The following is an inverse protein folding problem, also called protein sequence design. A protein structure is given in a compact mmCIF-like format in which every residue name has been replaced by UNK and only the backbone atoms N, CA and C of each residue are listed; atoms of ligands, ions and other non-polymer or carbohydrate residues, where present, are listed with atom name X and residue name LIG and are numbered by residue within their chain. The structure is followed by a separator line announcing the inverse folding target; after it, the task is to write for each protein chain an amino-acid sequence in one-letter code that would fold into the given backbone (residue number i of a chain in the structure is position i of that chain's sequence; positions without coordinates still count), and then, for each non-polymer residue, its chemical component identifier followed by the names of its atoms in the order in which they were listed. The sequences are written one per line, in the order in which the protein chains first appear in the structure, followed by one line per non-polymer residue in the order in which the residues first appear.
data_IF_552203644909
#
_entry.id   IF_552203644909
#
_cell.length_a   1.000
_cell.length_b   1.000
_cell.length_c   1.000
_cell.angle_alpha   90.00
_cell.angle_beta   90.00
_cell.angle_gamma   90.00
#
_symmetry.space_group_name_H-M   'P 1'
#
loop_
_entity.id
_entity.type
_entity.pdbx_description
1 polymer ?
#
# COMPACT_ATOMS: atom_id res chain seq x y z
N UNK A 1 29.60 17.82 -10.58
CA UNK A 1 29.01 15.79 -10.62
C UNK A 1 29.15 15.66 -9.23
N UNK A 2 30.39 15.99 -8.33
CA UNK A 2 30.26 15.56 -6.56
C UNK A 2 28.90 15.64 -5.92
N UNK A 3 28.83 17.23 -6.56
CA UNK A 3 27.94 17.98 -5.31
C UNK A 3 26.38 17.03 -5.37
N UNK A 4 25.98 17.01 -6.61
CA UNK A 4 24.88 16.51 -7.35
C UNK A 4 24.83 14.66 -6.72
N UNK A 5 26.05 13.82 -6.59
CA UNK A 5 26.35 12.60 -5.63
C UNK A 5 26.18 12.95 -4.14
N UNK A 6 26.63 13.66 -3.75
CA UNK A 6 26.19 13.78 -2.21
C UNK A 6 25.41 14.64 -1.98
N UNK A 7 24.42 14.84 -2.84
CA UNK A 7 22.86 15.52 -2.60
C UNK A 7 22.11 14.32 -2.26
N UNK A 8 22.42 13.26 -3.29
CA UNK A 8 21.55 12.10 -3.59
C UNK A 8 21.83 11.07 -2.43
N UNK A 9 22.75 11.52 -2.05
CA UNK A 9 23.02 9.87 -1.12
C UNK A 9 22.63 10.88 0.04
N UNK A 10 23.04 12.06 0.25
CA UNK A 10 22.00 12.01 1.57
C UNK A 10 20.62 12.41 1.76
N UNK A 11 20.06 12.77 0.19
CA UNK A 11 18.25 12.53 -0.18
C UNK A 11 17.85 10.84 0.31
N UNK A 12 18.85 10.18 -0.31
CA UNK A 12 18.37 9.20 -0.21
C UNK A 12 18.88 7.93 1.11
N UNK A 13 19.38 8.72 2.22
CA UNK A 13 19.82 8.57 3.50
C UNK A 13 18.33 9.11 4.30
N UNK A 14 18.15 10.20 4.24
CA UNK A 14 16.87 10.70 4.91
C UNK A 14 15.96 10.41 4.58
N UNK A 15 15.22 9.59 3.10
CA UNK A 15 14.45 9.14 2.86
C UNK A 15 14.08 7.51 2.93
N UNK A 16 14.96 7.06 3.37
CA UNK A 16 15.78 5.60 4.13
C UNK A 16 15.06 6.05 5.72
N UNK A 17 15.37 6.85 6.61
CA UNK A 17 15.35 7.51 7.47
C UNK A 17 14.17 7.80 7.82
N UNK A 18 13.38 8.18 6.83
CA UNK A 18 11.65 8.92 7.10
C UNK A 18 10.99 7.47 7.05
N UNK A 19 10.77 6.72 5.61
CA UNK A 19 10.36 5.91 5.46
C UNK A 19 10.41 4.35 6.53
N UNK A 20 11.36 4.35 7.12
CA UNK A 20 11.12 3.56 8.56
C UNK A 20 10.42 3.86 9.66
N UNK A 21 10.37 5.44 9.40
CA UNK A 21 9.66 6.07 10.60
C UNK A 21 8.42 6.84 10.03
N UNK A 22 8.02 6.15 8.87
CA UNK A 22 7.16 6.87 8.00
C UNK A 22 5.23 6.12 8.41
N UNK A 23 4.53 6.82 8.76
CA UNK A 23 2.94 6.82 8.12
C UNK A 23 2.59 5.31 7.35
N UNK A 24 3.37 5.06 6.35
CA UNK A 24 3.01 4.00 5.59
C UNK A 24 2.92 2.44 5.40
N UNK A 25 3.33 2.09 7.40
CA UNK A 25 3.23 0.96 7.40
C UNK A 25 1.97 0.40 7.97
N UNK A 26 1.42 -0.79 6.69
CA UNK A 26 0.29 -1.39 6.48
C UNK A 26 0.03 -2.10 8.26
N UNK A 27 -0.90 -2.05 8.59
CA UNK A 27 -1.23 -3.34 9.77
C UNK A 27 -1.62 -4.28 9.58
N UNK A 28 -1.23 -5.49 9.41
CA UNK A 28 -1.40 -6.43 9.01
C UNK A 28 -2.13 -7.11 10.35
N UNK A 29 -3.26 -8.14 10.07
CA UNK A 29 -4.08 -9.61 10.94
C UNK A 29 -3.43 -10.32 9.95
N UNK A 30 -3.28 -11.53 10.65
CA UNK A 30 -3.31 -13.05 9.54
C UNK A 30 -4.37 -13.67 10.53
N UNK A 31 -5.46 -14.28 9.52
CA UNK A 31 -6.35 -15.52 9.63
C UNK A 31 -6.01 -16.58 9.53
N UNK A 32 -5.34 -17.46 10.56
CA UNK A 32 -5.39 -19.03 9.72
C UNK A 32 -5.46 -19.77 11.59
N UNK A 33 -5.37 -21.09 11.64
CA UNK A 33 -5.66 -22.59 12.48
C UNK A 33 -4.01 -21.90 13.15
N UNK A 34 -3.88 -22.69 14.36
CA UNK A 34 -2.79 -22.32 15.56
C UNK A 34 -1.74 -23.52 15.38
N UNK A 35 -2.39 -24.18 14.43
CA UNK A 35 -1.38 -25.15 13.83
C UNK A 35 0.15 -24.36 12.85
N UNK A 36 -0.88 -23.75 12.07
CA UNK A 36 0.20 -23.10 10.75
C UNK A 36 0.91 -21.52 11.26
N UNK A 37 0.91 -21.58 12.33
CA UNK A 37 1.28 -19.65 12.67
C UNK A 37 2.51 -20.04 12.54
N UNK A 38 3.68 -21.20 12.97
CA UNK A 38 4.89 -20.78 13.03
C UNK A 38 5.36 -21.50 11.91
N UNK A 39 4.69 -21.75 10.87
CA UNK A 39 4.90 -21.74 9.30
C UNK A 39 5.14 -20.78 8.75
N UNK A 40 3.86 -19.91 8.77
CA UNK A 40 3.66 -18.63 8.65
C UNK A 40 4.44 -17.16 8.79
N UNK A 41 4.92 -17.71 10.22
CA UNK A 41 5.55 -17.02 10.74
C UNK A 41 6.99 -16.46 9.91
N UNK A 42 7.75 -18.05 9.86
CA UNK A 42 8.79 -18.19 8.81
C UNK A 42 8.99 -18.04 7.72
N UNK A 43 7.48 -18.40 7.03
CA UNK A 43 7.64 -17.91 5.25
C UNK A 43 7.24 -16.24 4.95
N UNK A 44 6.84 -15.84 5.55
CA UNK A 44 6.29 -14.33 5.62
C UNK A 44 7.44 -13.19 5.81
N UNK A 45 8.92 -14.26 6.78
CA UNK A 45 10.25 -13.28 6.85
C UNK A 45 9.49 -12.08 7.65
N UNK A 46 8.97 -12.69 8.91
CA UNK A 46 7.92 -11.26 9.57
C UNK A 46 9.25 -10.02 10.18
N UNK A 47 10.61 -10.49 10.28
CA UNK A 47 11.31 -9.55 11.07
C UNK A 47 12.13 -8.62 10.12
N UNK A 48 11.67 -8.87 8.09
CA UNK A 48 12.18 -8.55 7.08
C UNK A 48 10.80 -7.58 6.80
N UNK A 49 9.77 -7.38 6.63
CA UNK A 49 8.67 -6.90 6.01
C UNK A 49 8.56 -5.78 6.92
N UNK A 50 9.48 -5.24 6.76
CA UNK A 50 9.37 -3.60 7.21
C UNK A 50 8.40 -2.59 6.77
N UNK A 51 7.50 -3.22 5.82
CA UNK A 51 6.50 -2.44 5.50
C UNK A 51 4.89 -2.77 6.36
N UNK A 52 5.20 -3.91 7.10
CA UNK A 52 4.02 -4.59 7.72
C UNK A 52 4.19 -4.60 9.13
N UNK A 53 2.95 -4.02 9.81
CA UNK A 53 2.95 -4.02 11.19
C UNK A 53 1.85 -4.82 11.55
N UNK A 54 2.49 -6.41 11.87
CA UNK A 54 1.60 -7.46 12.48
C UNK A 54 0.74 -6.48 14.01
N UNK A 55 -0.49 -7.19 13.46
CA UNK A 55 -1.46 -6.55 14.96
C UNK A 55 -1.92 -7.61 15.85
N UNK A 56 -1.76 -8.89 14.91
CA UNK A 56 -1.70 -10.08 15.87
C UNK A 56 -3.06 -11.45 14.53
N UNK A 57 -3.53 -12.69 15.35
CA UNK A 57 -3.76 -13.28 14.56
C UNK A 57 -5.21 -13.16 15.18
N UNK A 58 -5.86 -13.68 14.17
CA UNK A 58 -7.15 -14.72 13.80
C UNK A 58 -7.03 -15.95 14.25
N UNK A 59 -7.72 -17.09 14.93
CA UNK A 59 -7.45 -18.02 15.11
C UNK A 59 -8.35 -19.27 15.10
N UNK A 60 -8.72 -19.51 14.26
CA UNK A 60 -10.33 -20.66 13.70
C UNK A 60 -10.52 -21.28 14.51
N UNK A 61 -9.58 -22.53 15.39
CA UNK A 61 -9.66 -23.51 15.74
C UNK A 61 -9.55 -23.18 17.31
N UNK A 62 -9.43 -22.50 17.91
CA UNK A 62 -9.09 -22.05 19.19
C UNK A 62 -10.48 -21.47 20.29
N UNK A 63 -10.84 -21.45 21.30
CA UNK A 63 -11.86 -21.18 22.02
C UNK A 63 -11.88 -19.90 22.65
N UNK A 64 -12.70 -19.34 22.80
CA UNK A 64 -13.29 -17.99 23.10
C UNK A 64 -12.33 -17.16 24.09
N UNK A 65 -11.57 -18.18 24.80
CA UNK A 65 -11.07 -18.32 26.78
C UNK A 65 -9.29 -17.58 26.14
N UNK A 66 -9.14 -18.22 24.63
CA UNK A 66 -7.84 -18.00 24.20
C UNK A 66 -7.80 -16.71 23.47
N UNK A 67 -8.85 -15.77 23.58
CA UNK A 67 -8.56 -14.97 22.86
C UNK A 67 -7.97 -13.81 23.85
N UNK A 68 -6.75 -13.18 23.28
CA UNK A 68 -6.00 -12.16 24.47
C UNK A 68 -5.01 -12.93 25.01
N UNK A 69 -4.56 -13.51 24.48
CA UNK A 69 -3.55 -14.47 24.90
C UNK A 69 -2.60 -14.67 23.84
N UNK A 70 -1.38 -15.15 23.86
CA UNK A 70 -0.28 -15.27 22.67
C UNK A 70 0.05 -16.30 22.15
N UNK A 71 -0.38 -16.49 20.84
CA UNK A 71 0.53 -17.82 20.11
C UNK A 71 1.63 -17.22 19.42
N UNK A 72 2.91 -18.24 19.82
CA UNK A 72 4.19 -18.06 19.06
C UNK A 72 4.95 -16.54 18.96
N UNK A 73 4.52 -15.50 20.36
CA UNK A 73 4.81 -14.41 20.59
C UNK A 73 3.80 -13.40 19.46
N UNK A 74 2.34 -14.09 19.20
CA UNK A 74 2.08 -12.95 18.78
C UNK A 74 0.72 -13.26 19.58
N UNK A 75 -0.22 -11.75 19.50
CA UNK A 75 -1.46 -11.51 20.01
C UNK A 75 -2.63 -12.37 19.38
N UNK A 76 -3.36 -12.59 19.89
CA UNK A 76 -4.58 -14.00 19.05
C UNK A 76 -6.22 -12.81 19.55
N UNK A 77 -6.32 -12.02 18.58
CA UNK A 77 -7.08 -10.98 18.54
C UNK A 77 -8.66 -11.58 18.37
N UNK A 78 -8.71 -12.65 17.99
CA UNK A 78 -10.02 -13.44 18.15
C UNK A 78 -9.77 -14.46 17.67
N UNK A 79 -10.94 -15.50 17.13
CA UNK A 79 -11.54 -16.34 16.88
C UNK A 79 -12.64 -16.68 15.79
N UNK A 80 -12.62 -17.77 15.89
CA UNK A 80 -14.17 -18.09 14.33
C UNK A 80 -15.31 -17.33 15.04
N UNK A 81 -15.55 -17.13 16.27
CA UNK A 81 -17.16 -16.36 16.74
C UNK A 81 -16.98 -14.95 16.31
N UNK A 82 -16.29 -14.40 16.56
CA UNK A 82 -15.79 -12.85 16.72
C UNK A 82 -15.16 -12.30 15.56
N UNK A 83 -14.50 -13.53 13.92
CA UNK A 83 -13.41 -13.53 13.36
C UNK A 83 -13.79 -11.39 12.55
N UNK A 84 -15.03 -11.19 12.49
CA UNK A 84 -15.10 -10.24 12.09
C UNK A 84 -15.26 -8.96 12.93
N UNK A 85 -16.13 -8.90 14.09
CA UNK A 85 -15.96 -7.89 15.09
C UNK A 85 -14.69 -7.00 15.49
N UNK A 86 -13.73 -8.20 15.67
CA UNK A 86 -12.23 -8.10 16.24
C UNK A 86 -11.68 -7.70 15.45
N UNK A 87 -11.97 -7.22 14.29
CA UNK A 87 -10.92 -6.00 13.01
C UNK A 87 -12.04 -5.16 12.98
N UNK A 88 -13.45 -4.49 12.90
CA UNK A 88 -14.47 -3.26 12.98
C UNK A 88 -13.81 -2.81 14.15
N UNK A 89 -13.75 -3.36 15.07
CA UNK A 89 -12.83 -1.99 16.15
C UNK A 89 -11.69 -2.13 16.08
N UNK A 90 -10.94 -2.79 15.20
CA UNK A 90 -9.41 -2.23 15.06
C UNK A 90 -8.81 -1.77 13.84
N UNK A 91 -7.55 -0.50 14.13
CA UNK A 91 -7.33 0.13 12.65
C UNK A 91 -6.78 -1.05 11.72
N UNK A 92 -7.31 -1.85 10.89
CA UNK A 92 -6.54 -2.76 10.05
C UNK A 92 -6.46 -2.14 8.91
N UNK A 93 -5.07 -2.80 7.98
CA UNK A 93 -5.28 -2.32 6.42
C UNK A 93 -5.37 -3.45 5.70
N UNK A 94 -4.45 -4.27 6.50
CA UNK A 94 -4.89 -5.98 5.72
C UNK A 94 -4.94 -7.13 6.51
N UNK A 95 -5.42 -8.19 5.45
CA UNK A 95 -5.43 -8.89 6.58
C UNK A 95 -5.03 -10.47 5.03
N UNK A 96 -4.35 -11.45 5.82
CA UNK A 96 -4.07 -12.32 5.54
C UNK A 96 -4.44 -13.62 5.73
N UNK A 97 -5.12 -14.60 5.10
CA UNK A 97 -6.22 -14.96 5.44
C UNK A 97 -4.97 -16.09 4.39
N UNK A 98 -4.66 -17.53 5.44
CA UNK A 98 -4.24 -18.56 5.43
C UNK A 98 -5.28 -20.06 6.14
N UNK A 99 -6.06 -20.65 5.41
CA UNK A 99 -6.94 -21.59 5.92
C UNK A 99 -6.70 -22.52 5.11
N UNK A 100 -7.03 -24.22 5.53
CA UNK A 100 -7.25 -25.41 4.64
C UNK A 100 -8.35 -25.54 4.11
N UNK A 101 -8.46 -25.75 3.36
CA UNK A 101 -9.92 -26.14 2.33
C UNK A 101 -10.58 -26.91 2.82
N UNK A 102 -10.43 -27.92 3.75
CA UNK A 102 -10.94 -28.88 4.27
C UNK A 102 -11.42 -28.85 5.24
N UNK A 103 -11.96 -27.68 6.24
CA UNK A 103 -12.37 -26.53 7.36
C UNK A 103 -13.52 -26.28 6.80
N UNK A 104 -14.34 -25.94 5.80
CA UNK A 104 -15.77 -25.36 5.35
C UNK A 104 -16.09 -23.85 5.65
N UNK A 105 -15.09 -23.41 5.75
CA UNK A 105 -15.18 -22.02 6.13
C UNK A 105 -15.78 -21.08 4.88
N UNK A 106 -16.70 -20.15 5.28
CA UNK A 106 -17.41 -19.64 4.03
C UNK A 106 -16.53 -18.49 3.84
N UNK A 107 -15.44 -18.99 3.56
CA UNK A 107 -14.17 -17.26 3.09
C UNK A 107 -14.68 -16.58 2.15
N UNK A 108 -15.55 -17.31 1.02
CA UNK A 108 -16.16 -16.18 0.52
C UNK A 108 -16.88 -15.16 0.91
N UNK A 109 -17.82 -15.40 2.44
CA UNK A 109 -18.16 -14.20 2.50
C UNK A 109 -17.54 -13.67 3.64
N UNK A 110 -16.67 -13.87 4.20
CA UNK A 110 -15.72 -13.10 4.91
C UNK A 110 -14.57 -12.20 4.45
N UNK A 111 -14.21 -12.72 3.12
CA UNK A 111 -13.70 -11.94 1.95
C UNK A 111 -14.67 -10.67 1.37
N UNK A 112 -15.41 -10.75 1.33
CA UNK A 112 -16.99 -9.96 0.91
C UNK A 112 -17.00 -9.12 1.91
N UNK A 113 -16.98 -9.60 3.09
CA UNK A 113 -17.41 -8.57 4.58
C UNK A 113 -15.98 -7.77 4.57
N UNK A 114 -15.23 -8.47 4.37
CA UNK A 114 -14.12 -7.29 4.91
C UNK A 114 -13.37 -6.20 3.90
N UNK A 115 -14.02 -6.63 2.29
CA UNK A 115 -13.74 -5.87 1.68
C UNK A 115 -14.89 -4.69 1.85
N UNK A 116 -16.00 -4.98 2.41
CA UNK A 116 -16.86 -3.85 2.37
C UNK A 116 -16.60 -2.82 3.07
N UNK A 117 -15.81 -3.22 4.04
CA UNK A 117 -15.51 -2.14 5.36
C UNK A 117 -13.84 -1.55 5.01
N UNK A 118 -13.39 -2.18 3.45
CA UNK A 118 -12.44 -1.44 2.95
C UNK A 118 -10.94 -1.98 3.03
N UNK A 119 -10.67 -3.16 3.66
CA UNK A 119 -9.86 -3.64 4.11
C UNK A 119 -9.20 -4.33 2.98
N UNK A 120 -8.06 -4.89 2.71
CA UNK A 120 -7.72 -5.35 1.31
C UNK A 120 -7.12 -6.96 2.18
N UNK A 121 -8.04 -7.69 1.48
CA UNK A 121 -7.67 -8.82 1.69
C UNK A 121 -6.47 -9.62 1.02
N UNK A 122 -5.82 -10.83 1.62
CA UNK A 122 -4.46 -11.22 1.02
C UNK A 122 -4.73 -13.19 0.92
N UNK A 123 -5.08 -13.69 -0.01
CA UNK A 123 -5.86 -15.04 -0.04
C UNK A 123 -4.88 -15.55 -0.14
N UNK A 124 -3.86 -16.84 0.15
CA UNK A 124 -3.31 -18.02 -0.03
C UNK A 124 -3.88 -19.01 -1.18
N UNK A 125 -3.42 -18.48 -1.98
CA UNK A 125 -3.83 -19.45 -3.49
C UNK A 125 -3.48 -21.30 -3.52
N UNK A 126 -2.70 -21.55 -2.63
CA UNK A 126 -1.98 -23.17 -3.00
C UNK A 126 -3.56 -24.10 -2.25
N UNK A 127 -3.93 -23.09 -2.00
CA UNK A 127 -5.15 -23.93 -1.25
C UNK A 127 -6.49 -23.51 -1.84
N UNK A 128 -7.12 -22.78 -2.08
CA UNK A 128 -8.13 -22.51 -2.84
C UNK A 128 -8.35 -22.46 -4.09
N UNK A 129 -9.29 -22.88 -5.05
CA UNK A 129 -10.08 -22.59 -6.57
C UNK A 129 -11.50 -21.79 -5.73
N UNK A 130 -11.28 -20.53 -5.70
CA UNK A 130 -12.41 -19.26 -5.14
C UNK A 130 -12.81 -19.06 -6.39
N UNK A 131 -14.04 -19.16 -7.01
CA UNK A 131 -14.67 -17.94 -8.10
C UNK A 131 -15.52 -16.63 -7.04
N UNK A 132 -14.31 -15.63 -7.13
CA UNK A 132 -15.02 -14.75 -6.09
C UNK A 132 -15.51 -13.66 -6.75
N UNK A 133 -16.43 -12.81 -6.92
CA UNK A 133 -17.35 -11.61 -7.73
C UNK A 133 -16.48 -10.31 -7.08
N UNK A 134 -15.17 -10.45 -7.43
CA UNK A 134 -14.63 -9.00 -6.82
C UNK A 134 -14.48 -7.99 -8.01
N UNK A 135 -14.32 -6.60 -7.07
CA UNK A 135 -14.00 -5.79 -8.58
C UNK A 135 -12.36 -5.84 -9.18
N UNK A 136 -11.63 -5.87 -7.91
CA UNK A 136 -10.37 -5.73 -8.32
C UNK A 136 -9.69 -7.33 -7.46
N UNK A 137 -8.92 -7.78 -8.76
CA UNK A 137 -8.06 -8.74 -8.06
C UNK A 137 -6.23 -8.96 -8.51
N UNK A 138 -5.16 -8.58 -7.70
CA UNK A 138 -4.26 -8.59 -7.75
C UNK A 138 -3.45 -10.29 -7.25
N UNK A 139 -2.49 -10.19 -8.44
CA UNK A 139 -1.55 -11.80 -7.65
C UNK A 139 -0.44 -10.65 -7.21
N UNK A 140 -0.21 -11.02 -5.99
CA UNK A 140 0.83 -10.47 -5.25
C UNK A 140 1.69 -12.23 -4.61
N UNK A 141 3.30 -11.78 -4.74
CA UNK A 141 3.98 -12.32 -3.67
C UNK A 141 4.16 -11.58 -2.37
N UNK A 142 3.68 -12.57 -1.29
CA UNK A 142 3.39 -12.13 0.08
C UNK A 142 4.70 -13.36 1.03
N UNK A 143 6.00 -12.73 1.16
CA UNK A 143 7.07 -13.80 1.46
C UNK A 143 7.32 -14.51 0.09
N UNK A 144 7.68 -16.04 0.58
CA UNK A 144 6.87 -17.32 -0.33
C UNK A 144 6.04 -17.40 -0.60
N UNK A 145 4.67 -16.90 -0.54
CA UNK A 145 3.29 -17.19 -1.37
C UNK A 145 3.13 -16.48 -2.05
N UNK A 146 2.59 -17.03 -3.45
CA UNK A 146 1.50 -16.36 -3.95
C UNK A 146 0.20 -16.42 -3.42
N UNK A 147 -0.73 -14.83 -3.58
CA UNK A 147 -1.60 -14.40 -3.32
C UNK A 147 -2.39 -13.83 -4.25
N UNK A 148 -3.24 -13.84 -4.18
CA UNK A 148 -4.90 -12.75 -4.67
C UNK A 148 -5.64 -11.86 -3.59
N UNK A 149 -4.80 -11.16 -3.67
CA UNK A 149 -5.21 -9.47 -2.93
C UNK A 149 -6.50 -9.23 -3.65
N UNK A 150 -7.74 -9.27 -2.97
CA UNK A 150 -8.98 -8.47 -3.14
C UNK A 150 -8.79 -6.97 -2.48
N UNK A 151 -9.24 -5.80 -3.55
CA UNK A 151 -9.50 -4.76 -2.86
C UNK A 151 -10.67 -4.15 -3.62
N UNK A 152 -11.22 -3.16 -2.34
CA UNK A 152 -12.39 -2.37 -3.14
C UNK A 152 -11.47 -1.41 -3.88
N UNK A 153 -11.50 -0.67 -4.86
CA UNK A 153 -11.04 -0.06 -5.81
C UNK A 153 -11.45 1.51 -5.29
N UNK A 154 -11.26 1.49 -4.09
CA UNK A 154 -11.27 3.26 -3.59
C UNK A 154 -10.67 4.03 -3.81
N UNK A 155 -10.05 4.17 -5.06
CA UNK A 155 -9.89 5.22 -5.42
C UNK A 155 -10.57 6.32 -5.96
N UNK A 156 -11.03 6.94 -4.52
CA UNK A 156 -12.02 7.80 -4.47
C UNK A 156 -11.95 8.75 -5.56
N UNK A 157 -13.04 9.50 -6.59
CA UNK A 157 -13.01 10.18 -7.70
C UNK A 157 -12.74 11.41 -7.12
N UNK A 158 -13.42 11.23 -5.97
CA UNK A 158 -12.84 12.58 -4.92
C UNK A 158 -11.22 13.03 -4.84
N UNK A 159 -10.37 12.09 -4.34
CA UNK A 159 -9.18 11.87 -4.36
C UNK A 159 -8.81 12.57 -5.75
N UNK A 160 -9.10 12.07 -6.87
CA UNK A 160 -8.41 12.25 -8.29
C UNK A 160 -8.97 13.86 -8.78
N UNK A 161 -10.32 14.39 -8.29
CA UNK A 161 -10.32 15.83 -7.75
C UNK A 161 -9.65 16.40 -7.44
N UNK A 162 -9.41 16.21 -6.44
CA UNK A 162 -8.43 16.75 -5.65
C UNK A 162 -7.08 16.92 -5.98
N UNK A 163 -6.77 16.26 -6.69
CA UNK A 163 -5.23 15.97 -7.33
C UNK A 163 -5.28 16.80 -8.29
N UNK A 164 -6.07 16.75 -9.33
CA UNK A 164 -6.26 17.88 -10.21
C UNK A 164 -6.09 18.99 -10.21
N UNK A 165 -7.35 19.77 -9.16
CA UNK A 165 -7.17 20.92 -8.68
C UNK A 165 -6.38 21.68 -8.14
N UNK A 166 -5.33 20.45 -7.03
CA UNK A 166 -4.00 20.92 -6.89
C UNK A 166 -2.96 21.21 -7.91
N UNK A 167 -3.07 20.69 -8.93
CA UNK A 167 -1.78 20.52 -10.40
C UNK A 167 -2.65 21.49 -10.98
N UNK A 168 -3.78 22.41 -11.21
CA UNK A 168 -4.51 23.08 -11.90
C UNK A 168 -3.76 24.77 -10.94
N UNK A 169 -3.73 24.40 -9.81
CA UNK A 169 -3.43 25.70 -9.17
C UNK A 169 -2.35 26.11 -9.39
N UNK A 170 -1.16 24.74 -8.91
CA UNK A 170 0.19 24.88 -8.87
C UNK A 170 0.59 25.12 -10.46
N UNK A 171 -0.01 24.90 -11.47
CA UNK A 171 0.55 25.40 -13.08
C UNK A 171 -0.28 26.82 -13.14
N UNK A 172 -0.77 26.98 -12.65
CA UNK A 172 -1.37 28.70 -12.46
C UNK A 172 -0.67 29.45 -12.13
N UNK A 173 0.20 28.92 -10.81
CA UNK A 173 1.19 29.66 -9.99
C UNK A 173 2.33 29.53 -10.41
N UNK A 174 2.35 28.81 -11.22
CA UNK A 174 3.88 28.54 -11.74
C UNK A 174 3.91 29.70 -12.99
N UNK A 175 2.88 29.70 -13.72
CA UNK A 175 2.53 30.33 -15.13
C UNK A 175 2.51 31.80 -14.90
N UNK A 176 2.41 32.48 -13.80
CA UNK A 176 2.93 33.63 -12.97
C UNK A 176 3.93 34.24 -12.50
N UNK A 177 4.64 33.24 -12.40
CA UNK A 177 5.93 33.42 -11.45
C UNK A 177 6.45 33.39 -13.18
N UNK A 178 6.90 32.05 -13.42
CA UNK A 178 7.04 32.14 -14.74
C UNK A 178 6.83 33.66 -15.71
N UNK A 179 5.84 33.83 -16.10
CA UNK A 179 5.61 34.92 -16.72
C UNK A 179 5.87 36.19 -16.12
N UNK A 180 6.08 36.93 -15.06
CA UNK A 180 6.95 37.65 -14.21
C UNK A 180 8.25 37.54 -14.26
N UNK A 181 9.06 36.58 -14.06
CA UNK A 181 10.23 36.38 -14.46
C UNK A 181 10.88 36.79 -15.71
N UNK A 182 9.87 36.47 -16.89
CA UNK A 182 10.18 36.61 -18.46
C UNK A 182 10.31 38.27 -18.73
N UNK A 183 8.75 38.78 -17.77
CA UNK A 183 8.81 40.09 -18.24
C UNK A 183 10.12 41.06 -17.70
N UNK A 184 10.78 40.98 -16.50
CA UNK A 184 12.03 41.30 -16.25
C UNK A 184 13.22 40.56 -17.19
N UNK A 185 13.34 39.91 -16.98
CA UNK A 185 14.59 39.22 -18.18
C UNK A 185 14.06 39.68 -19.56
N UNK A 186 13.39 39.41 -19.96
CA UNK A 186 13.19 39.38 -21.77
C UNK A 186 13.65 41.01 -22.12
N UNK A 187 13.62 42.12 -21.45
CA UNK A 187 14.63 43.95 -21.79
C UNK A 187 15.87 42.97 -21.96
N UNK A 188 16.49 42.33 -20.54
CA UNK A 188 17.82 42.14 -20.36
C UNK A 188 18.57 41.35 -21.45
N UNK A 189 17.81 40.69 -21.74
CA UNK A 189 17.98 39.41 -23.25
C UNK A 189 17.95 40.12 -24.27
N UNK A 190 17.05 40.88 -24.93
CA UNK A 190 16.95 41.38 -25.50
C UNK A 190 18.15 42.19 -26.88
N UNK A 191 18.32 43.05 -25.38
CA UNK A 191 19.55 44.17 -25.40
C UNK A 191 20.96 43.32 -25.34
N UNK A 192 20.91 42.30 -25.02
CA UNK A 192 22.54 41.19 -24.72
C UNK A 192 23.09 40.63 -26.19
N UNK A 193 21.59 40.03 -26.56
CA UNK A 193 21.99 39.02 -26.92
C UNK A 193 20.21 39.78 -28.36
N UNK A 194 20.56 40.07 -29.43
CA UNK A 194 18.92 40.18 -30.23
C UNK A 194 18.73 38.63 -31.31
N UNK A 195 17.79 38.32 -30.60
CA UNK A 195 16.92 37.07 -31.18
C UNK A 195 16.09 36.58 -30.30
N UNK A 196 15.60 35.74 -30.99
CA UNK A 196 14.22 35.08 -30.37
C UNK A 196 14.46 34.61 -29.43
N UNK A 197 13.33 35.36 -28.12
CA UNK A 197 12.90 35.21 -26.93
C UNK A 197 12.82 33.46 -25.97
N UNK A 198 12.40 33.01 -27.32
CA UNK A 198 11.63 31.64 -26.94
C UNK A 198 12.45 30.66 -28.21
N UNK A 199 13.34 30.05 -27.97
CA UNK A 199 14.45 29.04 -28.88
C UNK A 199 13.48 27.75 -28.92
N UNK A 200 12.78 27.19 -30.01
CA UNK A 200 11.96 26.49 -31.35
C UNK A 200 13.35 25.29 -31.95
N UNK A 201 12.92 24.47 -31.82
CA UNK A 201 13.91 23.21 -32.76
C UNK A 201 12.88 22.33 -33.09
N UNK A 202 13.23 21.62 -33.91
CA UNK A 202 12.56 20.66 -34.76
C UNK A 202 13.35 19.53 -33.92
N UNK A 203 12.46 18.53 -33.04
CA UNK A 203 13.60 17.36 -33.00
C UNK A 203 12.74 16.26 -34.05
N UNK A 204 13.93 14.91 -34.77
CA UNK A 204 12.86 13.98 -35.20
C UNK A 204 13.21 12.95 -34.17
N UNK A 205 11.65 12.61 -34.14
CA UNK A 205 11.46 11.39 -33.06
C UNK A 205 12.05 9.91 -34.08
N UNK A 206 12.97 9.58 -33.06
CA UNK A 206 12.72 7.80 -33.52
C UNK A 206 11.80 7.25 -33.56
N UNK A 207 11.49 7.00 -34.61
CA UNK A 207 10.08 5.52 -34.70
C UNK A 207 10.40 4.52 -34.03
#
# INVERSE_FOLDING_TARGET
ITLVFVFRSIYKGFLLHVAKKSINTKRLVILTMAENVEEIKKRLGMDEMWNYLLKGLILLDVPDTAVGTECCGIPILGNYNNMYDCVTQRVVDEIFIHIPYSEGIHVAKAIEQYEAIGIAVNLNLQIYDVNLKCKSKELRAFGDYYVITFKESVSSLKMRAVKRMMDIIGAIVGLIVTGIVTVFLAPVLLVESPGPLIFSQVRVGLN
#
